data_IF_381735082157
#
_entry.id   IF_381735082157
#
_cell.length_a   1.000
_cell.length_b   1.000
_cell.length_c   1.000
_cell.angle_alpha   90.00
_cell.angle_beta   90.00
_cell.angle_gamma   90.00
#
_symmetry.space_group_name_H-M   'P 1'
#
loop_
_entity.id
_entity.type
_entity.pdbx_description
1 polymer ?
#
# COMPACT_ATOMS: atom_id res chain seq x y z
N UNK A 1 13.91 55.96 -31.57
CA UNK A 1 12.62 54.82 -32.67
C UNK A 1 13.50 54.01 -33.56
N UNK A 2 12.97 52.84 -33.12
CA UNK A 2 12.84 51.81 -32.48
C UNK A 2 13.07 50.78 -32.54
N UNK A 3 13.32 49.86 -31.72
CA UNK A 3 13.66 48.42 -31.38
C UNK A 3 13.15 47.55 -32.40
N UNK A 4 14.17 46.60 -32.91
CA UNK A 4 13.31 44.94 -32.90
C UNK A 4 13.89 43.83 -32.15
N UNK A 5 12.89 43.84 -31.01
CA UNK A 5 12.90 43.07 -30.43
C UNK A 5 12.25 41.83 -31.28
N UNK A 6 12.66 40.61 -31.44
CA UNK A 6 12.36 39.43 -32.02
C UNK A 6 11.69 38.19 -30.67
N UNK A 7 10.13 38.43 -30.89
CA UNK A 7 9.26 37.79 -29.78
C UNK A 7 9.89 36.40 -30.38
N UNK A 8 10.94 35.33 -29.34
CA UNK A 8 10.82 34.26 -29.92
C UNK A 8 9.53 33.84 -29.75
N UNK A 9 9.10 33.14 -30.86
CA UNK A 9 7.98 31.81 -30.63
C UNK A 9 8.02 31.05 -29.53
N UNK A 10 8.12 31.28 -28.13
CA UNK A 10 7.54 30.00 -27.52
C UNK A 10 6.89 28.75 -28.12
N UNK A 11 7.42 27.91 -28.49
CA UNK A 11 6.83 26.44 -29.26
C UNK A 11 5.42 26.43 -27.58
N UNK A 12 4.35 26.15 -28.48
CA UNK A 12 3.48 25.74 -27.17
C UNK A 12 3.76 25.13 -26.46
N UNK A 13 3.68 24.63 -25.02
CA UNK A 13 3.97 23.15 -24.86
C UNK A 13 3.16 22.32 -24.96
N UNK A 14 3.34 21.28 -25.61
CA UNK A 14 2.23 20.20 -26.01
C UNK A 14 1.28 19.59 -25.06
N UNK A 15 -0.15 19.39 -24.55
CA UNK A 15 -0.70 18.92 -23.83
C UNK A 15 -0.56 17.46 -23.38
N UNK A 16 -0.22 17.41 -21.82
CA UNK A 16 -0.29 15.75 -21.85
C UNK A 16 -1.02 15.07 -21.65
N UNK A 17 -1.17 13.78 -22.20
CA UNK A 17 -2.05 12.84 -22.76
C UNK A 17 -2.85 12.19 -21.38
N UNK A 18 -2.74 12.68 -20.55
CA UNK A 18 -3.26 12.80 -19.08
C UNK A 18 -4.54 13.45 -19.49
N UNK A 19 -5.85 12.52 -18.89
CA UNK A 19 -6.95 13.24 -18.61
C UNK A 19 -6.94 14.27 -17.80
N UNK A 20 -6.87 15.72 -17.95
CA UNK A 20 -7.37 16.74 -17.50
C UNK A 20 -9.00 17.03 -17.05
N UNK A 21 -8.95 17.53 -15.71
CA UNK A 21 -10.26 17.52 -15.32
C UNK A 21 -11.00 18.68 -15.09
N UNK A 22 -12.12 19.15 -15.59
CA UNK A 22 -13.06 20.17 -15.84
C UNK A 22 -12.88 20.24 -14.25
N UNK A 23 -13.32 21.75 -13.67
CA UNK A 23 -13.88 22.21 -12.84
C UNK A 23 -15.68 21.92 -12.50
N UNK A 24 -16.28 20.92 -11.77
CA UNK A 24 -17.20 20.91 -11.26
C UNK A 24 -18.15 21.29 -9.80
N UNK A 25 -19.20 21.35 -9.70
CA UNK A 25 -19.99 21.76 -8.47
C UNK A 25 -19.32 20.94 -7.19
N UNK A 26 -18.90 19.94 -7.51
CA UNK A 26 -18.48 19.00 -6.26
C UNK A 26 -17.08 19.25 -6.34
N UNK A 27 -16.47 19.70 -6.53
CA UNK A 27 -14.87 20.02 -6.58
C UNK A 27 -14.89 21.24 -5.77
N UNK A 28 -14.60 20.74 -4.09
CA UNK A 28 -14.06 20.98 -3.03
C UNK A 28 -12.85 21.72 -2.91
N UNK A 29 -12.64 23.03 -2.32
CA UNK A 29 -10.81 23.25 -2.53
C UNK A 29 -10.20 22.14 -1.28
N UNK A 30 -8.68 21.88 -2.12
CA UNK A 30 -7.74 20.90 -0.95
C UNK A 30 -7.54 22.24 -0.40
N UNK A 31 -7.51 21.63 0.88
CA UNK A 31 -7.15 22.68 1.92
C UNK A 31 -6.22 22.68 2.21
N UNK A 32 -5.06 23.67 2.53
CA UNK A 32 -3.73 23.62 2.71
C UNK A 32 -3.14 23.61 1.41
N UNK A 33 -3.93 23.43 0.05
CA UNK A 33 -3.33 23.84 -1.30
C UNK A 33 -3.79 25.02 -1.93
N UNK A 34 -4.94 25.20 -1.59
CA UNK A 34 -5.46 26.72 -2.05
C UNK A 34 -6.09 26.90 -3.50
N UNK A 35 -6.50 25.46 -3.92
CA UNK A 35 -6.96 24.99 -4.99
C UNK A 35 -7.96 23.89 -4.94
N UNK A 36 -8.58 23.62 -6.00
CA UNK A 36 -9.64 22.40 -5.73
C UNK A 36 -8.94 21.16 -6.39
N UNK A 37 -9.65 20.15 -6.49
CA UNK A 37 -9.56 18.34 -6.86
C UNK A 37 -8.56 18.65 -8.10
N UNK A 38 -9.78 19.15 -9.00
CA UNK A 38 -9.90 19.57 -10.56
C UNK A 38 -7.97 20.38 -10.57
N UNK A 39 -7.88 21.31 -10.12
CA UNK A 39 -7.23 22.19 -9.93
C UNK A 39 -5.36 21.84 -9.76
N UNK A 40 -5.55 20.85 -8.65
CA UNK A 40 -4.17 20.44 -8.11
C UNK A 40 -3.63 19.16 -8.56
N UNK A 41 -5.17 18.35 -9.22
CA UNK A 41 -4.92 17.52 -10.32
C UNK A 41 -4.32 17.91 -11.36
N UNK A 42 -4.63 18.94 -12.20
CA UNK A 42 -4.16 19.43 -13.55
C UNK A 42 -2.87 19.92 -13.53
N UNK A 43 -2.14 20.67 -11.74
CA UNK A 43 -1.19 21.05 -11.73
C UNK A 43 -0.15 20.07 -11.61
N UNK A 44 -0.26 19.08 -11.06
CA UNK A 44 0.32 17.87 -10.83
C UNK A 44 0.56 17.06 -12.06
N UNK A 45 -0.18 17.04 -13.05
CA UNK A 45 0.00 16.36 -14.04
C UNK A 45 0.66 17.58 -14.87
N UNK A 46 0.16 18.34 -14.79
CA UNK A 46 1.11 20.00 -15.94
C UNK A 46 2.93 19.56 -15.10
N UNK A 47 3.14 19.51 -13.93
CA UNK A 47 4.38 19.81 -13.50
C UNK A 47 5.34 18.22 -13.23
N UNK A 48 4.57 17.21 -13.68
CA UNK A 48 5.08 16.02 -13.47
C UNK A 48 5.33 15.26 -14.86
N UNK A 49 4.04 15.61 -16.03
CA UNK A 49 4.16 14.68 -17.45
C UNK A 49 4.21 16.16 -18.57
N UNK A 50 5.66 15.58 -19.38
CA UNK A 50 5.50 16.87 -20.21
C UNK A 50 5.34 16.07 -21.91
N UNK A 51 5.73 14.46 -21.94
CA UNK A 51 4.87 13.89 -23.43
C UNK A 51 5.09 12.40 -22.96
N UNK A 52 3.89 11.71 -22.86
CA UNK A 52 3.28 10.72 -22.35
C UNK A 52 3.11 9.91 -23.66
N UNK A 53 4.50 8.85 -23.67
CA UNK A 53 4.08 7.79 -24.93
C UNK A 53 2.82 7.26 -24.89
N UNK A 54 2.09 6.62 -26.18
CA UNK A 54 1.18 5.71 -25.91
C UNK A 54 1.53 4.46 -25.50
N UNK A 55 1.28 3.60 -24.61
CA UNK A 55 1.31 2.36 -24.48
C UNK A 55 1.25 1.13 -25.57
N UNK A 56 0.90 1.38 -26.85
CA UNK A 56 1.02 1.38 -27.89
C UNK A 56 1.58 0.91 -28.45
N UNK A 57 2.95 2.02 -28.43
CA UNK A 57 3.92 2.34 -29.44
C UNK A 57 5.19 1.59 -28.50
N UNK A 58 4.66 0.81 -27.35
CA UNK A 58 5.66 0.60 -26.47
C UNK A 58 5.83 -0.63 -26.99
N UNK A 59 7.33 -1.50 -26.96
CA UNK A 59 7.58 -3.00 -27.28
C UNK A 59 6.07 -3.87 -26.32
N UNK A 60 6.07 -4.55 -26.70
CA UNK A 60 4.98 -6.08 -25.97
C UNK A 60 5.92 -6.13 -24.48
N UNK A 61 7.31 -6.91 -25.48
CA UNK A 61 8.25 -7.12 -24.17
C UNK A 61 8.67 -6.11 -22.57
N UNK A 62 8.29 -4.91 -23.25
CA UNK A 62 8.22 -3.90 -22.09
C UNK A 62 7.17 -3.56 -21.43
N UNK A 63 6.11 -4.31 -21.57
CA UNK A 63 4.26 -3.76 -21.37
C UNK A 63 4.14 -5.17 -19.46
N UNK A 64 4.69 -4.52 -18.55
CA UNK A 64 4.73 -5.08 -17.73
C UNK A 64 3.24 -5.25 -16.85
N UNK A 65 2.57 -4.68 -16.78
CA UNK A 65 0.98 -4.68 -17.35
C UNK A 65 0.23 -4.59 -18.50
N UNK A 66 0.60 -5.25 -19.11
CA UNK A 66 -0.11 -5.07 -20.58
C UNK A 66 -0.22 -3.98 -21.00
N UNK A 67 -1.58 -3.68 -21.69
CA UNK A 67 -2.15 -2.37 -22.18
C UNK A 67 -2.92 -1.56 -21.08
N UNK A 68 -2.26 -1.84 -19.94
CA UNK A 68 -2.50 -0.75 -18.52
C UNK A 68 -1.03 0.01 -18.19
N UNK A 69 0.24 -0.38 -18.76
CA UNK A 69 1.35 -0.25 -18.32
C UNK A 69 1.41 1.08 -18.28
N UNK A 70 2.42 1.88 -17.09
CA UNK A 70 3.09 3.34 -17.41
C UNK A 70 4.27 3.38 -18.20
N UNK A 71 4.28 4.14 -19.03
CA UNK A 71 5.78 4.64 -19.30
C UNK A 71 6.16 5.53 -18.60
N UNK A 72 5.97 5.74 -17.49
CA UNK A 72 6.40 7.32 -16.50
C UNK A 72 7.48 7.23 -15.87
N UNK A 73 8.83 7.06 -15.92
CA UNK A 73 10.07 6.87 -14.97
C UNK A 73 10.65 7.62 -13.99
N UNK A 74 9.89 8.62 -13.99
CA UNK A 74 11.03 10.08 -13.00
C UNK A 74 9.56 9.55 -11.37
N UNK A 75 9.84 10.47 -10.86
CA UNK A 75 9.50 10.08 -9.23
C UNK A 75 8.15 9.56 -9.01
N UNK A 76 7.24 9.69 -9.92
CA UNK A 76 5.80 9.46 -9.83
C UNK A 76 5.83 8.16 -10.31
N UNK A 77 6.25 7.97 -11.23
CA UNK A 77 6.64 6.32 -11.86
C UNK A 77 5.18 5.76 -11.12
N UNK A 78 4.91 5.06 -9.90
CA UNK A 78 4.37 4.47 -9.15
C UNK A 78 2.82 5.05 -8.87
N UNK A 79 2.57 6.04 -8.55
CA UNK A 79 1.35 6.86 -8.73
C UNK A 79 0.28 7.46 -10.03
N UNK A 80 0.77 6.89 -10.86
CA UNK A 80 0.10 6.79 -12.25
C UNK A 80 -1.18 5.73 -12.17
N UNK A 81 -2.46 6.70 -12.88
CA UNK A 81 -3.43 5.82 -12.97
C UNK A 81 -3.63 4.58 -14.48
N UNK A 82 -4.04 3.51 -14.60
CA UNK A 82 -4.18 2.92 -15.62
C UNK A 82 -3.61 3.71 -16.92
N UNK A 83 -3.17 3.24 -17.81
CA UNK A 83 -3.32 3.85 -18.97
C UNK A 83 -4.72 3.58 -20.28
N UNK A 84 -5.47 2.98 -19.57
CA UNK A 84 -6.82 2.63 -20.10
C UNK A 84 -7.98 3.02 -18.86
N UNK A 85 -7.46 3.43 -17.93
CA UNK A 85 -8.39 4.00 -16.75
C UNK A 85 -10.01 4.71 -17.80
N UNK A 86 -11.29 4.05 -17.59
CA UNK A 86 -12.16 5.05 -17.79
C UNK A 86 -12.23 6.93 -17.44
N UNK A 87 -12.43 7.36 -18.36
CA UNK A 87 -12.37 8.83 -18.31
C UNK A 87 -12.98 9.51 -17.27
N UNK A 88 -14.11 8.52 -16.97
CA UNK A 88 -15.44 9.17 -15.72
C UNK A 88 -15.03 8.65 -14.50
N UNK A 89 -14.11 8.05 -14.51
CA UNK A 89 -12.88 7.42 -13.14
C UNK A 89 -11.68 8.06 -13.05
N UNK A 90 -11.25 9.00 -13.51
CA UNK A 90 -10.12 9.87 -13.59
C UNK A 90 -10.30 10.77 -12.19
N UNK A 91 -11.96 11.74 -12.42
CA UNK A 91 -12.03 12.43 -11.23
C UNK A 91 -12.42 11.63 -9.64
N UNK A 92 -12.41 10.58 -10.17
CA UNK A 92 -12.77 9.91 -8.53
C UNK A 92 -11.08 9.18 -8.10
N UNK A 93 -10.22 8.73 -8.97
CA UNK A 93 -9.06 8.73 -8.86
C UNK A 93 -7.91 9.67 -8.41
N UNK A 94 -8.24 11.02 -8.74
CA UNK A 94 -7.69 12.19 -8.46
C UNK A 94 -7.75 12.33 -7.48
N UNK A 95 -9.59 12.56 -6.50
CA UNK A 95 -10.27 12.33 -5.61
C UNK A 95 -9.32 11.96 -4.43
N UNK A 96 -9.41 9.88 -4.79
CA UNK A 96 -8.77 9.13 -3.93
C UNK A 96 -7.28 9.21 -3.70
N UNK A 97 -6.49 9.60 -4.62
CA UNK A 97 -5.21 9.74 -4.39
C UNK A 97 -4.88 11.47 -3.63
N UNK A 98 -5.49 12.24 -3.15
CA UNK A 98 -5.84 13.37 -2.47
C UNK A 98 -5.86 12.74 -0.95
N UNK A 99 -7.15 11.75 -0.78
CA UNK A 99 -7.56 10.93 0.51
C UNK A 99 -6.13 10.11 1.05
N UNK A 100 -5.73 9.29 0.03
CA UNK A 100 -4.18 8.78 0.45
C UNK A 100 -3.34 9.06 0.75
N UNK A 101 -3.46 10.37 0.44
CA UNK A 101 -1.92 11.27 0.89
C UNK A 101 -2.54 12.12 2.44
N UNK A 102 -3.51 12.35 2.67
CA UNK A 102 -4.60 13.05 2.98
C UNK A 102 -4.11 12.69 4.68
N UNK A 103 -3.48 13.69 6.02
CA UNK A 103 -3.35 12.87 7.21
C UNK A 103 -4.40 13.28 7.74
N UNK A 104 -5.08 12.09 8.70
CA UNK A 104 -5.84 11.74 9.64
C UNK A 104 -5.12 12.84 11.20
N UNK A 105 -6.11 14.06 11.78
CA UNK A 105 -5.54 14.18 12.83
C UNK A 105 -6.34 13.85 14.27
N UNK A 106 -6.17 13.69 15.26
CA UNK A 106 -7.25 13.15 16.78
C UNK A 106 -8.36 14.55 16.31
N UNK A 107 -9.47 14.44 16.71
CA UNK A 107 -10.77 14.81 16.94
C UNK A 107 -11.64 13.82 16.31
N UNK A 108 -13.17 14.09 16.77
CA UNK A 108 -14.29 13.88 16.18
C UNK A 108 -15.12 14.33 15.05
N UNK A 109 -15.65 13.64 14.36
CA UNK A 109 -16.47 14.07 13.28
C UNK A 109 -18.26 14.66 13.77
N UNK A 110 -17.88 15.99 14.49
CA UNK A 110 -18.77 16.54 15.07
C UNK A 110 -20.22 16.93 14.32
N UNK A 111 -21.61 16.09 14.46
CA UNK A 111 -22.33 16.30 12.90
C UNK A 111 -22.94 17.71 13.05
N UNK A 112 -22.45 18.58 13.32
CA UNK A 112 -22.54 20.14 13.10
C UNK A 112 -21.56 20.56 12.43
N UNK A 113 -20.83 20.30 11.06
CA UNK A 113 -19.90 21.18 9.96
C UNK A 113 -19.13 22.25 10.41
N UNK A 114 -17.83 21.43 10.06
CA UNK A 114 -17.05 22.87 9.03
C UNK A 114 -15.73 21.77 9.16
N UNK A 115 -15.51 21.33 7.23
CA UNK A 115 -14.40 21.46 7.37
C UNK A 115 -13.50 22.45 8.06
N UNK A 116 -12.99 21.55 9.01
CA UNK A 116 -11.74 22.45 9.79
C UNK A 116 -10.48 23.19 9.07
N UNK A 117 -10.99 24.61 9.10
CA UNK A 117 -10.29 25.64 7.77
C UNK A 117 -8.68 24.95 7.69
N UNK A 118 -8.08 23.85 8.26
CA UNK A 118 -6.71 23.22 8.39
C UNK A 118 -7.71 21.77 7.19
N UNK A 119 -6.85 21.43 6.26
CA UNK A 119 -7.46 20.45 5.96
C UNK A 119 -6.74 19.09 5.78
N UNK A 120 -7.54 18.87 7.23
CA UNK A 120 -7.28 17.58 8.56
C UNK A 120 -8.35 16.80 7.84
N UNK A 121 -8.47 15.24 8.11
CA UNK A 121 -9.48 14.59 8.18
C UNK A 121 -9.36 14.33 9.27
N UNK A 122 -10.93 14.67 10.62
CA UNK A 122 -10.44 14.56 11.92
C UNK A 122 -11.08 12.91 11.97
N UNK A 123 -11.12 12.00 13.15
CA UNK A 123 -11.09 10.69 13.44
C UNK A 123 -9.85 10.02 13.04
N UNK A 124 -8.51 10.25 13.41
CA UNK A 124 -7.50 9.71 13.58
C UNK A 124 -7.88 8.79 14.70
N UNK A 125 -7.54 7.54 14.74
CA UNK A 125 -7.59 6.40 15.77
C UNK A 125 -7.11 6.56 17.27
N UNK A 126 -7.33 6.48 18.54
CA UNK A 126 -6.87 6.35 19.50
C UNK A 126 -5.48 6.00 20.07
N UNK A 127 -5.21 4.83 19.18
CA UNK A 127 -3.98 4.34 18.80
C UNK A 127 -3.76 4.09 17.55
N UNK A 128 -2.14 4.31 16.73
CA UNK A 128 -2.27 3.93 15.17
C UNK A 128 -1.08 3.74 15.37
N UNK A 129 -0.32 3.33 13.86
CA UNK A 129 1.34 3.24 13.55
C UNK A 129 1.74 4.37 12.45
N UNK A 130 0.41 5.02 11.33
CA UNK A 130 0.44 5.97 11.03
C UNK A 130 -0.78 7.11 10.69
N UNK A 131 -0.84 8.22 10.16
CA UNK A 131 -2.15 9.37 10.18
C UNK A 131 -2.20 9.06 8.83
N UNK A 132 -1.64 8.66 7.94
CA UNK A 132 -1.69 8.51 6.96
C UNK A 132 -1.44 7.42 5.36
N UNK A 133 -2.27 6.66 4.48
CA UNK A 133 -2.01 5.77 3.82
C UNK A 133 -0.58 5.98 3.02
N UNK A 134 -0.10 7.24 2.71
CA UNK A 134 1.25 7.38 2.31
C UNK A 134 2.44 7.91 3.42
N UNK A 135 1.36 7.96 4.24
CA UNK A 135 2.59 7.43 5.76
C UNK A 135 3.70 6.28 5.37
N UNK A 136 3.11 5.39 5.34
CA UNK A 136 3.77 4.50 5.25
C UNK A 136 4.04 3.17 3.52
N UNK A 137 2.99 3.83 2.38
CA UNK A 137 3.24 3.77 1.04
C UNK A 137 3.77 5.10 0.55
N UNK A 138 5.16 5.56 0.43
CA UNK A 138 5.49 6.31 0.14
C UNK A 138 5.32 6.66 -1.35
N UNK A 139 4.74 7.88 -2.08
CA UNK A 139 5.05 7.47 -3.33
C UNK A 139 4.31 6.20 -4.36
N UNK A 140 3.52 5.47 -3.22
CA UNK A 140 3.00 4.54 -3.68
C UNK A 140 3.60 3.09 -4.04
N UNK A 141 4.72 3.36 -3.60
CA UNK A 141 6.34 2.62 -3.60
C UNK A 141 6.34 1.55 -2.38
N UNK A 142 7.05 0.67 -2.35
CA UNK A 142 7.23 0.08 -1.11
C UNK A 142 7.98 0.94 -0.29
N UNK A 143 7.51 0.65 1.25
CA UNK A 143 8.15 1.17 2.33
C UNK A 143 9.81 0.22 3.08
N UNK A 144 10.14 1.01 4.06
CA UNK A 144 11.57 0.41 4.49
C UNK A 144 12.17 0.42 5.64
N UNK A 145 12.43 -1.28 6.44
CA UNK A 145 12.82 -0.86 8.00
C UNK A 145 13.61 0.73 8.08
N UNK A 146 13.75 0.96 9.26
CA UNK A 146 14.01 1.74 9.79
C UNK A 146 16.01 1.47 9.42
N UNK A 147 16.73 2.67 9.23
CA UNK A 147 17.99 2.67 8.90
C UNK A 147 19.34 2.54 9.81
N UNK A 148 18.51 2.62 11.37
CA UNK A 148 19.60 2.76 12.38
C UNK A 148 18.17 2.77 13.67
N UNK A 149 19.06 2.38 14.84
CA UNK A 149 18.04 2.14 16.06
C UNK A 149 17.20 3.56 16.48
N UNK A 150 17.92 4.42 16.13
CA UNK A 150 16.63 5.73 16.64
C UNK A 150 15.92 6.54 15.18
N UNK A 151 16.05 5.80 14.12
CA UNK A 151 14.95 6.43 13.38
C UNK A 151 13.94 5.17 13.76
N UNK A 152 12.45 5.93 13.96
CA UNK A 152 11.12 5.24 14.06
C UNK A 152 10.58 4.32 13.02
N UNK A 153 10.17 3.39 13.38
CA UNK A 153 9.47 2.47 12.13
C UNK A 153 8.67 3.34 11.03
N UNK A 154 8.74 3.61 10.27
CA UNK A 154 8.06 4.86 9.51
C UNK A 154 6.85 4.27 8.85
N UNK A 155 7.58 2.73 7.93
CA UNK A 155 6.73 2.02 6.92
C UNK A 155 6.82 1.22 7.01
N UNK A 156 7.05 0.58 8.35
CA UNK A 156 6.71 -1.05 8.84
C UNK A 156 5.79 -1.18 10.19
N UNK A 157 5.31 -2.21 10.53
CA UNK A 157 4.22 -2.92 11.34
C UNK A 157 5.15 -3.99 11.92
N UNK A 158 4.63 -4.29 13.22
CA UNK A 158 5.32 -5.27 14.21
C UNK A 158 3.53 -6.40 14.28
N UNK A 159 3.39 -7.61 13.64
CA UNK A 159 2.06 -8.42 13.80
C UNK A 159 1.92 -8.66 15.04
N UNK A 160 1.40 -9.00 16.25
CA UNK A 160 1.31 -9.81 17.16
C UNK A 160 0.57 -11.24 17.23
N UNK A 161 0.80 -11.97 17.91
CA UNK A 161 0.07 -13.36 18.36
C UNK A 161 0.15 -14.14 19.54
N UNK A 162 -0.23 -15.13 20.07
CA UNK A 162 0.20 -15.87 20.85
C UNK A 162 0.19 -17.06 20.02
N UNK A 163 0.66 -18.47 20.51
CA UNK A 163 0.84 -19.96 19.61
C UNK A 163 -0.95 -20.28 19.53
N UNK A 164 -1.18 -21.11 18.47
CA UNK A 164 -2.68 -21.25 18.40
C UNK A 164 -3.36 -20.82 17.05
N UNK A 165 -4.69 -21.19 16.82
CA UNK A 165 -5.41 -21.24 15.65
C UNK A 165 -6.84 -20.45 16.12
N UNK A 166 -7.15 -19.16 16.11
CA UNK A 166 -8.20 -18.40 16.25
C UNK A 166 -9.43 -19.57 15.05
N UNK A 167 -10.85 -19.15 15.59
CA UNK A 167 -11.94 -19.90 15.38
C UNK A 167 -12.02 -19.76 13.85
N UNK A 168 -11.67 -18.83 12.69
CA UNK A 168 -11.14 -18.50 11.47
C UNK A 168 -10.57 -18.70 10.52
N UNK A 169 -9.40 -19.70 11.17
CA UNK A 169 -7.78 -19.92 11.01
C UNK A 169 -6.91 -19.00 11.24
N UNK A 170 -7.31 -17.83 11.32
CA UNK A 170 -6.41 -16.88 11.86
C UNK A 170 -5.66 -17.01 12.86
N UNK A 171 -4.41 -15.95 13.17
CA UNK A 171 -3.53 -15.91 14.69
C UNK A 171 -4.54 -15.81 15.70
N UNK A 172 -4.69 -15.98 16.87
CA UNK A 172 -5.12 -15.33 17.99
C UNK A 172 -4.01 -14.32 18.94
N UNK A 173 -5.34 -13.53 18.48
CA UNK A 173 -4.34 -12.00 19.27
C UNK A 173 -3.60 -12.04 20.69
N UNK A 174 -2.98 -11.37 20.96
CA UNK A 174 -2.59 -11.22 22.28
C UNK A 174 -3.14 -10.66 23.07
N UNK A 175 -3.34 -10.56 24.12
CA UNK A 175 -4.49 -10.16 25.13
C UNK A 175 -4.55 -8.79 25.16
N UNK A 176 -3.59 -8.59 25.21
CA UNK A 176 -3.21 -6.86 26.13
C UNK A 176 -2.79 -5.86 24.59
N UNK A 177 -1.94 -6.82 23.34
CA UNK A 177 -1.79 -5.57 22.42
C UNK A 177 -2.89 -6.27 21.21
N UNK A 178 -3.35 -7.16 21.05
CA UNK A 178 -4.29 -7.45 19.77
C UNK A 178 -3.04 -8.33 18.88
N UNK A 179 -3.61 -8.13 17.58
CA UNK A 179 -2.34 -9.21 16.44
C UNK A 179 -1.90 -7.73 16.01
N UNK A 180 -1.69 -6.51 16.76
CA UNK A 180 -0.52 -5.25 15.69
C UNK A 180 -0.54 -4.55 16.83
N UNK A 181 0.72 -4.37 17.04
CA UNK A 181 1.51 -3.54 18.02
C UNK A 181 1.39 -2.02 17.11
N UNK A 182 0.56 -0.79 18.22
CA UNK A 182 0.49 0.37 17.36
C UNK A 182 1.18 1.31 18.56
N UNK A 183 2.27 1.73 17.58
CA UNK A 183 3.95 2.66 18.30
C UNK A 183 3.42 4.41 18.72
N UNK A 184 2.10 4.73 18.08
CA UNK A 184 1.55 5.99 18.62
C UNK A 184 0.28 5.82 18.90
N UNK A 185 -0.42 7.02 19.46
CA UNK A 185 -1.49 7.45 20.12
C UNK A 185 -1.61 8.99 20.08
N UNK A 186 -3.21 9.08 20.10
CA UNK A 186 -3.76 10.50 20.13
C UNK A 186 -2.94 10.97 21.66
N UNK A 187 -3.11 12.12 22.10
CA UNK A 187 -2.97 13.15 23.43
C UNK A 187 -3.76 12.33 24.15
N UNK A 188 -2.99 12.11 25.64
CA UNK A 188 -3.75 11.24 26.97
C UNK A 188 -4.07 9.91 26.92
N UNK A 189 -3.97 9.16 25.44
CA UNK A 189 -3.77 7.69 25.29
C UNK A 189 -2.69 7.13 25.33
N UNK A 190 -2.43 6.41 26.33
CA UNK A 190 -0.72 5.69 26.01
C UNK A 190 -0.87 4.66 24.62
N UNK A 191 0.28 5.16 24.23
CA UNK A 191 0.82 4.63 23.15
C UNK A 191 1.06 2.91 23.62
N UNK A 192 1.01 1.87 22.64
CA UNK A 192 0.95 0.18 23.25
C UNK A 192 2.38 0.53 23.54
N UNK A 193 3.57 0.63 22.35
CA UNK A 193 4.73 0.27 22.66
C UNK A 193 5.90 0.89 21.77
N UNK A 194 6.97 0.55 21.70
CA UNK A 194 7.82 0.99 20.64
C UNK A 194 9.13 -0.61 20.61
N UNK A 195 9.38 -0.54 19.48
CA UNK A 195 10.21 -1.26 18.73
C UNK A 195 11.23 -1.13 17.79
N UNK A 196 12.63 -1.22 18.29
CA UNK A 196 13.56 -0.97 17.70
C UNK A 196 14.36 -2.18 16.86
N UNK A 197 15.03 -2.09 15.77
CA UNK A 197 15.77 -3.16 15.25
C UNK A 197 17.01 -2.56 15.36
N UNK A 198 17.71 -3.73 15.81
CA UNK A 198 19.73 -3.68 15.56
C UNK A 198 19.40 -4.68 14.54
N UNK A 199 20.67 -4.74 13.96
CA UNK A 199 21.25 -6.07 13.10
C UNK A 199 22.75 -6.67 13.45
N UNK A 200 22.46 -8.18 13.50
CA UNK A 200 24.20 -8.64 13.81
C UNK A 200 24.60 -9.37 12.45
N UNK A 201 25.60 -8.54 12.14
CA UNK A 201 26.59 -8.93 10.72
C UNK A 201 26.51 -10.52 10.89
N UNK A 202 26.43 -11.22 10.09
CA UNK A 202 27.09 -12.85 9.67
C UNK A 202 28.47 -12.36 8.62
N UNK A 203 29.25 -12.99 9.02
CA UNK A 203 30.36 -13.28 7.66
C UNK A 203 30.15 -14.67 7.32
N UNK A 204 30.12 -14.87 5.75
CA UNK A 204 30.40 -16.17 5.59
C UNK A 204 30.62 -16.12 3.76
N UNK A 205 31.08 -17.24 3.63
CA UNK A 205 31.92 -17.36 2.15
C UNK A 205 30.74 -18.06 0.73
N UNK A 206 30.70 -17.73 -0.10
CA UNK A 206 30.06 -18.88 -1.33
C UNK A 206 31.02 -19.90 -1.75
N UNK A 207 30.86 -20.81 -2.43
CA UNK A 207 31.20 -22.03 -2.42
C UNK A 207 32.90 -22.05 -3.17
N UNK A 208 32.71 -20.47 -4.23
CA UNK A 208 33.84 -20.28 -4.58
C UNK A 208 35.10 -19.80 -3.41
N UNK A 209 34.27 -19.42 -2.35
CA UNK A 209 35.71 -18.48 -1.54
C UNK A 209 35.31 -17.36 -1.27
N UNK A 210 34.58 -16.58 -2.58
CA UNK A 210 33.96 -15.22 -2.32
C UNK A 210 33.37 -15.00 -1.12
N UNK A 211 34.07 -13.54 -0.34
CA UNK A 211 33.26 -13.50 1.05
C UNK A 211 31.78 -12.94 0.88
N UNK A 212 30.58 -13.25 1.86
CA UNK A 212 29.69 -11.84 1.88
C UNK A 212 29.44 -11.72 3.05
N UNK A 213 28.30 -10.83 3.45
CA UNK A 213 28.04 -10.50 5.19
C UNK A 213 26.40 -10.71 4.55
N UNK A 214 25.39 -11.45 5.32
CA UNK A 214 24.21 -11.25 5.95
C UNK A 214 23.61 -10.36 7.01
N UNK A 215 22.43 -10.20 7.39
CA UNK A 215 22.48 -9.18 8.43
C UNK A 215 20.81 -9.63 9.02
N UNK A 216 21.04 -10.38 10.07
CA UNK A 216 20.56 -10.92 10.97
C UNK A 216 19.80 -9.56 11.65
N UNK A 217 17.86 -9.28 11.55
CA UNK A 217 17.21 -8.12 12.32
C UNK A 217 17.12 -8.86 14.15
N UNK A 218 17.72 -7.91 15.01
CA UNK A 218 16.90 -8.09 16.08
C UNK A 218 15.96 -7.15 16.31
N UNK A 219 14.49 -7.98 17.31
CA UNK A 219 13.55 -6.62 17.32
C UNK A 219 13.58 -6.71 18.85
N UNK A 220 13.95 -5.61 19.80
CA UNK A 220 13.91 -4.88 20.76
C UNK A 220 11.97 -4.23 21.07
N UNK A 221 11.83 -4.61 22.54
CA UNK A 221 10.45 -4.16 22.26
C UNK A 221 10.24 -3.45 24.02
N UNK A 222 10.59 -2.09 23.95
CA UNK A 222 10.44 -1.07 24.76
C UNK A 222 9.36 -0.32 25.20
N UNK A 223 8.96 0.47 26.12
CA UNK A 223 7.95 1.47 26.92
C UNK A 223 6.72 1.05 26.61
N UNK A 224 6.42 -0.45 26.70
CA UNK A 224 5.40 -1.00 26.92
C UNK A 224 4.23 -0.85 27.98
N UNK A 225 3.04 -0.48 27.63
CA UNK A 225 2.54 0.63 28.25
C UNK A 225 1.08 -0.39 28.94
N UNK A 226 1.07 -1.64 29.01
CA UNK A 226 0.26 -2.67 28.91
C UNK A 226 0.27 -3.89 29.55
N UNK A 227 1.98 -3.85 30.03
CA UNK A 227 2.64 -5.04 30.64
C UNK A 227 3.80 -5.76 29.79
N UNK A 228 4.55 -6.26 30.13
CA UNK A 228 5.56 -6.80 29.17
C UNK A 228 4.94 -7.56 28.20
N UNK A 229 6.08 -7.72 26.74
CA UNK A 229 5.37 -8.81 26.05
C UNK A 229 6.15 -10.23 26.90
N UNK A 230 5.30 -10.66 27.48
CA UNK A 230 6.12 -12.09 27.72
C UNK A 230 5.00 -13.09 27.60
N UNK A 231 5.83 -14.62 27.83
CA UNK A 231 5.15 -15.75 27.56
C UNK A 231 5.46 -16.54 26.10
N UNK A 232 4.68 -16.80 25.43
CA UNK A 232 5.15 -17.69 24.13
C UNK A 232 4.79 -17.02 23.22
N UNK A 233 4.70 -15.29 23.14
CA UNK A 233 4.64 -14.26 22.19
C UNK A 233 5.04 -14.61 20.51
N UNK A 234 4.26 -14.80 19.41
CA UNK A 234 4.77 -14.67 18.13
C UNK A 234 4.58 -13.22 17.47
N UNK A 235 5.68 -12.85 16.85
CA UNK A 235 6.34 -11.71 16.23
C UNK A 235 6.32 -11.88 14.63
N UNK A 236 6.12 -10.97 13.98
CA UNK A 236 6.26 -10.45 12.15
C UNK A 236 6.21 -9.19 11.83
N UNK A 237 7.43 -9.05 11.51
CA UNK A 237 8.04 -7.90 11.61
C UNK A 237 7.20 -7.90 9.57
N UNK A 238 6.54 -6.24 9.34
CA UNK A 238 6.09 -6.20 7.99
C UNK A 238 6.33 -4.75 7.41
N UNK A 239 7.00 -4.62 6.21
CA UNK A 239 7.28 -3.37 5.39
C UNK A 239 6.30 -3.38 4.61
N UNK A 240 5.90 -1.86 4.87
CA UNK A 240 4.86 -1.60 3.57
C UNK A 240 4.43 -1.83 2.15
N UNK A 241 3.94 -2.92 1.25
CA UNK A 241 4.52 -3.35 0.19
C UNK A 241 4.00 -2.15 -0.71
N UNK A 242 4.42 -2.70 -2.19
CA UNK A 242 4.25 -1.20 -3.38
C UNK A 242 2.88 -1.69 -3.46
N UNK A 243 1.97 -0.40 -3.79
CA UNK A 243 0.57 -0.18 -3.83
C UNK A 243 0.48 -0.63 -5.88
N UNK A 244 1.57 -0.27 -6.67
CA UNK A 244 1.00 -0.45 -8.46
C UNK A 244 0.70 -1.61 -7.95
N UNK A 245 -0.04 -2.24 -8.99
CA UNK A 245 -0.42 -3.29 -10.00
C UNK A 245 -1.34 -4.00 -9.00
N UNK A 246 -1.83 -3.64 -8.00
CA UNK A 246 -2.74 -4.49 -6.83
C UNK A 246 -3.95 -5.24 -7.61
N UNK A 247 -4.61 -4.39 -8.88
CA UNK A 247 -5.72 -4.34 -9.36
C UNK A 247 -5.54 -5.28 -10.48
N UNK A 248 -4.23 -5.65 -10.75
CA UNK A 248 -3.91 -6.76 -11.98
C UNK A 248 -3.31 -8.14 -11.31
N UNK A 249 -3.23 -8.12 -9.86
CA UNK A 249 -3.05 -9.28 -9.00
C UNK A 249 -4.34 -9.87 -8.58
N UNK A 250 -5.29 -8.76 -8.46
CA UNK A 250 -6.65 -9.05 -7.84
C UNK A 250 -7.37 -9.64 -9.07
N UNK A 251 -6.96 -9.56 -9.75
CA UNK A 251 -7.54 -9.83 -11.12
C UNK A 251 -7.24 -11.27 -11.80
N UNK A 252 -6.15 -11.74 -11.20
CA UNK A 252 -5.67 -13.07 -11.38
C UNK A 252 -6.67 -14.07 -11.34
N UNK A 253 -7.34 -15.00 -12.10
CA UNK A 253 -8.44 -16.07 -11.40
C UNK A 253 -7.95 -16.75 -10.73
N UNK A 254 -8.62 -17.33 -9.88
CA UNK A 254 -8.44 -18.26 -8.91
C UNK A 254 -7.78 -19.56 -9.53
N UNK A 255 -8.29 -19.72 -10.53
CA UNK A 255 -7.89 -21.49 -10.94
C UNK A 255 -6.90 -21.10 -11.22
N UNK A 256 -5.46 -20.35 -11.54
CA UNK A 256 -4.54 -19.71 -12.27
C UNK A 256 -3.21 -20.12 -10.88
N UNK A 257 -4.33 -19.35 -9.94
CA UNK A 257 -3.13 -19.53 -8.48
C UNK A 257 -3.54 -21.10 -8.43
N UNK A 258 -4.54 -21.44 -7.94
CA UNK A 258 -4.50 -22.81 -7.77
C UNK A 258 -3.98 -24.06 -8.09
N UNK A 259 -3.79 -23.70 -9.56
CA UNK A 259 -3.09 -24.87 -10.38
C UNK A 259 -1.49 -24.28 -10.67
N UNK A 260 -0.92 -23.80 -9.36
CA UNK A 260 0.50 -23.14 -8.99
C UNK A 260 0.54 -24.12 -7.62
N UNK A 261 -0.52 -24.69 -6.95
CA UNK A 261 -0.67 -25.43 -5.81
C UNK A 261 0.22 -26.85 -5.96
N UNK A 262 1.33 -26.94 -5.24
CA UNK A 262 2.09 -28.19 -5.83
C UNK A 262 2.39 -28.79 -4.04
N UNK A 263 1.79 -29.00 -3.13
CA UNK A 263 1.67 -28.82 -1.63
C UNK A 263 3.41 -30.51 -1.28
N UNK A 264 2.97 -31.08 -2.31
CA UNK A 264 3.58 -32.37 -2.17
C UNK A 264 4.40 -32.81 -2.52
N UNK A 265 4.94 -31.59 -3.24
CA UNK A 265 6.52 -31.55 -4.19
C UNK A 265 6.02 -32.91 -5.85
N UNK A 266 5.38 -33.33 -6.22
CA UNK A 266 5.01 -34.24 -7.21
C UNK A 266 6.06 -34.13 -8.33
N UNK A 267 6.27 -32.75 -8.68
CA UNK A 267 7.50 -32.99 -9.68
C UNK A 267 8.94 -33.16 -9.05
N UNK A 268 8.93 -32.99 -7.91
CA UNK A 268 10.37 -33.44 -7.73
C UNK A 268 11.44 -31.86 -7.75
N UNK A 269 11.21 -31.17 -7.79
CA UNK A 269 11.33 -29.49 -8.08
C UNK A 269 11.78 -29.01 -6.66
N UNK A 270 11.51 -29.28 -5.87
CA UNK A 270 11.49 -28.89 -4.46
C UNK A 270 10.72 -27.72 -4.15
N UNK A 271 9.58 -27.41 -4.66
CA UNK A 271 9.19 -26.39 -4.46
C UNK A 271 7.14 -26.30 -4.11
N UNK A 272 7.62 -26.98 -2.70
CA UNK A 272 6.09 -27.30 -1.75
C UNK A 272 4.74 -25.55 -1.88
N UNK A 273 4.74 -25.45 -3.25
CA UNK A 273 3.97 -24.72 -3.25
C UNK A 273 2.05 -24.30 -2.93
N UNK A 274 1.78 -23.74 -1.38
CA UNK A 274 1.02 -23.55 -0.82
C UNK A 274 -0.29 -22.56 -0.80
N UNK A 275 -1.37 -22.54 -1.90
CA UNK A 275 -2.20 -21.43 -1.26
C UNK A 275 -2.74 -21.33 -0.18
N UNK A 276 -2.88 -19.96 0.39
CA UNK A 276 -3.50 -19.29 1.96
C UNK A 276 -4.80 -19.50 1.61
N UNK A 277 -5.74 -19.83 2.86
CA UNK A 277 -6.81 -19.54 2.65
C UNK A 277 -7.34 -19.05 3.76
N UNK A 278 -7.91 -17.86 3.78
CA UNK A 278 -8.61 -17.14 4.61
C UNK A 278 -10.19 -16.74 4.90
N UNK A 279 -10.40 -16.21 5.88
CA UNK A 279 -11.82 -15.93 5.71
C UNK A 279 -12.19 -14.39 5.61
N UNK A 280 -13.24 -14.32 5.14
CA UNK A 280 -13.61 -13.03 4.38
C UNK A 280 -14.70 -12.49 5.18
N UNK A 281 -14.57 -12.14 6.25
CA UNK A 281 -15.89 -11.12 6.91
C UNK A 281 -17.01 -11.00 6.32
N UNK A 282 -17.17 -10.13 5.22
CA UNK A 282 -18.21 -9.80 4.55
C UNK A 282 -19.53 -11.26 3.81
N UNK A 283 -18.40 -12.32 3.18
CA UNK A 283 -18.90 -13.08 2.54
C UNK A 283 -19.38 -14.22 3.90
N UNK A 284 -18.67 -14.43 4.84
CA UNK A 284 -18.73 -14.96 5.87
C UNK A 284 -18.59 -16.35 5.75
N UNK A 285 -17.47 -16.60 4.41
CA UNK A 285 -16.86 -17.95 4.00
C UNK A 285 -15.37 -18.20 3.86
N UNK A 286 -14.50 -18.95 3.80
CA UNK A 286 -13.34 -19.25 3.20
C UNK A 286 -13.02 -18.82 1.85
N UNK A 287 -11.86 -18.15 1.49
CA UNK A 287 -11.46 -17.24 0.30
C UNK A 287 -10.19 -17.45 -0.18
N UNK A 288 -10.00 -17.56 -1.19
CA UNK A 288 -8.37 -17.38 -1.56
C UNK A 288 -7.96 -16.32 -0.69
N UNK A 289 -6.27 -16.78 -0.25
CA UNK A 289 -6.17 -15.37 0.25
C UNK A 289 -4.92 -14.40 -1.12
N UNK A 290 -5.28 -13.63 -0.96
CA UNK A 290 -4.12 -12.57 -2.04
C UNK A 290 -3.31 -11.96 -1.64
N UNK A 291 -3.64 -10.43 -0.77
CA UNK A 291 -3.21 -9.98 -0.06
C UNK A 291 -2.27 -9.65 0.81
N UNK A 292 -1.05 -8.76 1.09
CA UNK A 292 -0.43 -8.78 2.89
C UNK A 292 0.71 -10.53 2.18
N UNK A 293 1.74 -9.69 3.19
CA UNK A 293 3.06 -10.39 2.85
C UNK A 293 2.64 -12.25 3.06
N UNK A 294 2.24 -12.56 3.68
CA UNK A 294 1.28 -13.81 4.36
C UNK A 294 -0.24 -14.50 3.27
N UNK A 295 -0.41 -13.56 2.50
CA UNK A 295 -1.43 -13.40 1.14
C UNK A 295 -2.58 -14.09 2.44
N UNK A 296 -2.58 -12.94 3.59
CA UNK A 296 -4.02 -13.11 4.74
C UNK A 296 -4.72 -12.96 4.81
N UNK A 297 -5.50 -11.56 3.58
CA UNK A 297 -6.14 -11.03 2.56
C UNK A 297 -7.31 -11.10 1.52
N UNK A 298 -8.14 -11.81 1.64
CA UNK A 298 -8.96 -12.26 0.57
C UNK A 298 -9.05 -11.26 -1.02
N UNK A 299 -9.08 -9.70 -0.68
CA UNK A 299 -9.38 -8.81 -1.80
C UNK A 299 -8.94 -7.94 -1.77
N UNK A 300 -8.86 -5.96 -2.16
CA UNK A 300 -8.46 -5.12 -1.77
C UNK A 300 -9.81 -4.35 -1.27
N UNK A 301 -10.92 -4.44 -1.05
CA UNK A 301 -11.64 -3.60 -0.42
C UNK A 301 -11.31 -4.36 1.36
N UNK A 302 -11.32 -5.71 1.64
CA UNK A 302 -10.80 -5.91 3.19
C UNK A 302 -9.36 -5.28 3.27
N UNK A 303 -8.39 -5.50 2.30
CA UNK A 303 -6.86 -5.08 2.72
C UNK A 303 -7.41 -3.54 3.03
N UNK A 304 -8.14 -2.32 2.36
CA UNK A 304 -8.18 -1.56 2.51
C UNK A 304 -8.57 -1.13 4.07
N UNK A 305 -9.91 -1.52 4.06
CA UNK A 305 -10.73 -2.02 5.74
C UNK A 305 -9.88 -2.04 6.72
N UNK A 306 -9.69 -3.39 6.25
CA UNK A 306 -8.48 -3.59 7.83
C UNK A 306 -7.60 -2.66 7.98
N UNK A 307 -6.00 -2.04 6.87
CA UNK A 307 -5.66 -1.25 6.95
C UNK A 307 -6.05 -0.18 7.66
N UNK A 308 -7.12 0.50 7.43
CA UNK A 308 -7.92 1.56 8.50
C UNK A 308 -7.66 1.68 9.44
N UNK A 309 -8.17 0.36 9.76
CA UNK A 309 -8.43 -0.32 11.29
C UNK A 309 -7.02 -0.19 12.13
N UNK A 310 -6.64 -1.28 11.05
CA UNK A 310 -5.28 -1.76 11.71
C UNK A 310 -4.22 -0.58 11.73
N UNK A 311 -3.97 0.05 10.70
CA UNK A 311 -2.60 0.61 10.62
C UNK A 311 -2.76 2.48 10.75
N UNK A 312 -4.36 3.22 10.81
CA UNK A 312 -4.37 4.11 11.05
C UNK A 312 -5.95 4.38 12.22
N UNK A 313 -6.00 3.60 12.52
CA UNK A 313 -6.87 3.20 13.89
C UNK A 313 -8.40 4.07 13.50
N UNK A 314 -9.10 4.00 11.98
CA UNK A 314 -9.72 4.66 11.78
C UNK A 314 -10.83 3.19 11.42
N UNK A 315 -12.51 3.62 11.69
CA UNK A 315 -13.62 2.63 11.73
C UNK A 315 -14.00 2.35 10.42
N UNK A 316 -14.54 1.50 9.82
CA UNK A 316 -15.25 1.05 8.89
C UNK A 316 -16.36 0.38 8.71
N UNK A 317 -17.61 0.48 8.24
CA UNK A 317 -18.75 -0.36 8.50
C UNK A 317 -18.32 -1.62 8.25
N UNK A 318 -17.39 -2.30 7.22
CA UNK A 318 -16.48 -3.71 8.05
C UNK A 318 -16.29 -3.99 8.65
N UNK A 319 -15.02 -2.94 9.71
CA UNK A 319 -14.63 -2.86 11.13
C UNK A 319 -14.78 -1.70 11.51
N UNK A 320 -16.40 -1.96 12.25
CA UNK A 320 -16.66 -0.50 13.01
C UNK A 320 -16.37 -0.80 14.67
N UNK A 321 -15.62 -1.67 15.29
CA UNK A 321 -14.92 -1.46 16.66
C UNK A 321 -13.57 -0.59 16.31
N UNK A 322 -13.55 0.12 17.00
CA UNK A 322 -11.97 0.73 17.14
C UNK A 322 -11.13 -0.52 18.15
N UNK A 323 -9.34 -0.35 17.31
CA UNK A 323 -8.94 -1.38 18.03
C UNK A 323 -8.10 -1.42 19.45
N UNK A 324 -9.07 -1.32 20.11
CA UNK A 324 -8.64 -1.16 21.74
C UNK A 324 -8.95 -2.20 22.12
N UNK A 325 -8.14 -2.62 22.95
CA UNK A 325 -8.53 -3.98 23.82
C UNK A 325 -8.69 -3.87 25.25
N UNK A 326 -9.27 -4.75 25.85
CA UNK A 326 -10.13 -4.47 27.30
C UNK A 326 -9.06 -4.02 28.47
N UNK A 327 -7.75 -4.32 28.48
CA UNK A 327 -6.97 -3.37 29.11
C UNK A 327 -6.68 -1.63 28.97
N UNK A 328 -6.93 -1.75 27.96
CA UNK A 328 -6.68 0.03 27.10
C UNK A 328 -7.94 0.88 27.60
N UNK A 329 -7.93 0.88 28.69
CA UNK A 329 -9.32 1.33 29.45
C UNK A 329 -8.95 2.95 28.82
N UNK A 330 -8.18 3.49 28.51
CA UNK A 330 -8.21 4.85 28.13
C UNK A 330 -8.55 5.03 26.71
N UNK A 331 -8.07 4.03 26.04
CA UNK A 331 -8.63 3.91 24.53
C UNK A 331 -9.90 3.38 24.26
N UNK A 332 -10.85 2.48 25.13
CA UNK A 332 -11.71 2.27 25.55
C UNK A 332 -12.90 3.87 25.38
N UNK A 333 -12.26 4.39 26.49
CA UNK A 333 -12.86 5.71 27.10
C UNK A 333 -12.32 7.06 26.33
N UNK A 334 -12.06 7.01 24.89
CA UNK A 334 -12.07 7.78 24.10
C UNK A 334 -12.99 7.96 23.39
N UNK A 335 -13.81 9.22 23.19
CA UNK A 335 -14.97 9.92 22.68
C UNK A 335 -14.48 9.17 21.22
N UNK A 336 -15.76 8.67 20.95
CA UNK A 336 -16.12 8.12 19.30
C UNK A 336 -17.55 8.50 18.79
N UNK A 337 -17.47 8.71 17.31
CA UNK A 337 -18.95 8.99 16.80
C UNK A 337 -19.20 7.30 16.51
N UNK A 338 -20.71 8.11 16.44
CA UNK A 338 -21.77 6.90 15.95
C UNK A 338 -22.08 5.88 14.81
N UNK A 339 -20.97 7.02 13.62
CA UNK A 339 -20.86 6.68 12.29
C UNK A 339 -19.08 6.27 12.13
N UNK A 340 -19.35 5.47 11.12
CA UNK A 340 -17.47 5.06 10.75
C UNK A 340 -16.68 6.27 10.15
N UNK A 341 -15.41 6.52 10.65
CA UNK A 341 -14.68 7.43 10.38
C UNK A 341 -14.15 7.59 8.88
N UNK A 342 -14.28 6.23 8.24
CA UNK A 342 -14.08 5.81 6.73
C UNK A 342 -15.30 5.39 6.14
N UNK A 343 -16.05 6.42 5.93
CA UNK A 343 -17.49 6.18 5.30
C UNK A 343 -17.24 5.14 4.11
N UNK A 344 -18.46 4.30 3.32
CA UNK A 344 -18.54 3.61 2.44
C UNK A 344 -17.85 4.06 0.51
N UNK A 345 -18.25 5.34 0.45
CA UNK A 345 -18.14 6.47 -0.67
C UNK A 345 -16.56 6.25 -0.48
N UNK A 346 -16.20 6.87 0.64
CA UNK A 346 -14.59 6.83 0.53
C UNK A 346 -13.48 5.88 0.59
N UNK A 347 -13.94 4.64 1.48
CA UNK A 347 -13.84 3.83 1.17
C UNK A 347 -13.56 2.61 -0.58
N UNK A 348 -14.49 3.17 -1.21
CA UNK A 348 -14.73 2.69 -2.32
C UNK A 348 -14.25 3.41 -3.12
N UNK A 349 -13.55 4.52 -3.03
CA UNK A 349 -13.25 5.08 -3.90
C UNK A 349 -11.23 4.97 -3.77
N UNK A 350 -10.85 4.23 -2.24
CA UNK A 350 -9.48 4.09 -1.74
C UNK A 350 -8.91 2.82 -2.42
N UNK A 351 -10.02 1.95 -2.65
CA UNK A 351 -9.84 0.66 -3.46
C UNK A 351 -9.94 0.67 -4.87
N UNK A 352 -10.76 1.47 -5.68
CA UNK A 352 -10.42 1.99 -6.91
C UNK A 352 -9.35 2.78 -7.32
N UNK A 353 -8.56 3.66 -6.00
CA UNK A 353 -7.33 4.29 -6.45
C UNK A 353 -6.54 3.12 -6.37
N UNK A 354 -6.23 1.77 -5.23
CA UNK A 354 -5.38 0.66 -5.20
C UNK A 354 -5.70 -0.23 -6.45
N UNK A 355 -6.70 -0.52 -6.93
CA UNK A 355 -6.64 -1.26 -8.20
C UNK A 355 -6.24 -0.36 -9.47
N UNK A 356 -6.24 0.89 -9.80
CA UNK A 356 -6.25 1.29 -10.29
C UNK A 356 -4.47 1.98 -10.42
N UNK A 357 -3.84 1.54 -9.87
CA UNK A 357 -2.48 2.32 -10.36
C UNK A 357 -1.78 1.42 -11.22
N UNK A 358 -1.23 2.00 -12.00
CA UNK A 358 -0.31 1.75 -12.98
C UNK A 358 1.14 0.71 -13.19
N UNK A 359 1.04 -0.32 -13.65
CA UNK A 359 2.39 -0.51 -13.17
C UNK A 359 3.79 -0.30 -14.64
N UNK A 360 5.01 0.61 -13.84
CA UNK A 360 5.66 0.75 -14.59
C UNK A 360 6.57 -0.06 -16.19
N UNK A 361 6.31 0.57 -16.94
CA UNK A 361 7.48 -0.33 -17.79
C UNK A 361 8.59 -0.84 -17.65
N UNK A 362 9.08 -1.85 -18.15
CA UNK A 362 10.63 -2.74 -17.94
C UNK A 362 11.25 -1.39 -18.73
N UNK A 363 12.57 -1.15 -18.33
CA UNK A 363 13.36 -0.23 -18.93
C UNK A 363 14.64 -1.10 -19.57
N UNK A 364 15.31 0.18 -20.15
CA UNK A 364 16.54 -0.48 -20.47
C UNK A 364 16.75 -1.59 -20.92
N UNK A 365 15.63 -2.44 -21.91
CA UNK A 365 15.61 -3.89 -22.58
C UNK A 365 16.54 -4.17 -23.99
N UNK A 366 17.13 -2.93 -24.38
CA UNK A 366 18.44 -2.70 -25.23
C UNK A 366 19.67 -2.88 -24.38
N UNK A 367 19.85 -3.07 -23.40
CA UNK A 367 21.28 -3.11 -22.61
C UNK A 367 21.49 -4.37 -22.58
N UNK A 368 23.38 -4.86 -22.66
CA UNK A 368 22.82 -6.45 -22.69
C UNK A 368 22.83 -7.27 -21.40
N UNK A 369 23.42 -5.89 -20.37
CA UNK A 369 23.52 -6.59 -18.67
C UNK A 369 22.14 -6.90 -18.05
N UNK A 370 20.87 -6.38 -18.82
CA UNK A 370 19.48 -6.49 -18.51
C UNK A 370 19.03 -7.84 -19.19
N UNK A 371 19.63 -8.13 -20.20
CA UNK A 371 19.18 -9.51 -21.06
C UNK A 371 20.32 -10.70 -20.35
N UNK A 372 21.04 -10.34 -19.90
CA UNK A 372 22.28 -11.30 -19.47
C UNK A 372 21.16 -11.73 -17.93
N UNK A 373 21.06 -10.67 -17.01
CA UNK A 373 20.31 -10.73 -15.70
C UNK A 373 19.31 -11.53 -15.92
N UNK A 374 18.08 -11.24 -17.37
CA UNK A 374 16.90 -12.31 -17.69
C UNK A 374 16.90 -13.79 -17.63
N UNK A 375 18.22 -13.85 -18.23
CA UNK A 375 18.59 -15.17 -18.73
C UNK A 375 19.00 -15.99 -17.36
N UNK A 376 20.25 -15.65 -16.87
CA UNK A 376 20.21 -16.14 -15.29
C UNK A 376 18.86 -16.00 -14.43
N UNK A 377 18.07 -15.50 -14.35
CA UNK A 377 16.95 -15.74 -13.31
C UNK A 377 16.18 -17.03 -13.81
N UNK A 378 16.35 -17.41 -15.01
CA UNK A 378 15.88 -18.48 -15.79
C UNK A 378 16.16 -19.80 -15.35
N UNK A 379 17.92 -19.29 -15.71
CA UNK A 379 18.93 -20.40 -15.26
C UNK A 379 18.86 -20.80 -13.79
N UNK A 380 18.72 -19.94 -12.97
CA UNK A 380 18.94 -19.79 -11.20
C UNK A 380 17.38 -20.71 -10.84
N UNK A 381 16.08 -21.23 -11.62
CA UNK A 381 15.39 -21.51 -11.26
C UNK A 381 14.24 -20.28 -10.78
N UNK A 382 14.64 -19.06 -10.81
CA UNK A 382 13.80 -18.50 -10.08
C UNK A 382 12.72 -18.13 -10.63
N UNK A 383 12.54 -18.21 -11.83
CA UNK A 383 10.79 -18.25 -12.65
C UNK A 383 9.79 -19.44 -11.92
N UNK A 384 10.32 -20.50 -11.02
CA UNK A 384 9.53 -21.55 -10.52
C UNK A 384 8.84 -21.17 -9.63
N UNK A 385 9.16 -20.64 -8.71
CA UNK A 385 8.37 -19.16 -7.97
C UNK A 385 7.57 -18.27 -8.02
N UNK A 386 8.28 -17.30 -8.87
CA UNK A 386 8.44 -15.97 -9.46
C UNK A 386 8.09 -15.66 -11.02
N UNK A 387 6.79 -16.43 -11.41
CA UNK A 387 6.07 -16.94 -12.57
C UNK A 387 6.49 -15.33 -13.54
N UNK A 388 6.90 -15.72 -14.78
CA UNK A 388 7.10 -14.00 -15.76
C UNK A 388 6.24 -13.31 -15.74
N UNK A 389 5.14 -14.32 -16.54
CA UNK A 389 3.59 -13.81 -16.86
C UNK A 389 2.49 -14.53 -16.05
N UNK A 390 1.32 -13.78 -15.53
CA UNK A 390 0.30 -14.26 -15.30
C UNK A 390 -1.03 -13.68 -16.28
N UNK A 391 -2.37 -14.55 -16.48
CA UNK A 391 -3.39 -13.97 -17.42
C UNK A 391 -4.68 -13.67 -16.25
N UNK A 392 -4.46 -12.16 -16.48
CA UNK A 392 -5.57 -12.00 -15.67
C UNK A 392 -7.24 -11.99 -16.48
N UNK A 393 -8.13 -12.24 -15.72
CA UNK A 393 -9.70 -12.15 -16.40
C UNK A 393 -9.81 -11.02 -17.34
N UNK A 394 -10.65 -11.71 -18.22
CA UNK A 394 -10.96 -10.74 -19.37
C UNK A 394 -11.97 -9.49 -18.87
N UNK A 395 -12.22 -9.66 -17.93
CA UNK A 395 -12.74 -8.55 -17.40
C UNK A 395 -12.00 -7.57 -16.23
N UNK A 396 -10.99 -7.51 -16.44
CA UNK A 396 -10.03 -6.81 -15.86
C UNK A 396 -9.42 -5.97 -15.70
N UNK A 397 -10.20 -4.66 -16.55
CA UNK A 397 -10.05 -3.41 -16.35
C UNK A 397 -10.98 -2.19 -16.39
#
# INVERSE_FOLDING_TARGET
MTSNTSFGEEIPQTRSIFPLLERTPEDKFVVGEGRSYAMAWNSWVWNNFKDPIPVEMLPKAARSGGTTTSYIQNREAFSIPLANLDASLVRTFAFARHLFRKRWAAGHSSENRTVTSVGITEGLGPTFNRSSCSGCHLKDGRGHPPRNPDEPMKAMIIRLSIPGVGINGGPLPHPEYGTQLQNNSIQEIPKEGRVTIRYKEIQSFFSDGQPYSLREPMYEFSEMSYGPLDGAVLYSPRVAPAMYGLGLLEAIPQSIIQAQSDPDDIDGDGISGRPNWVWNPVAQTRALGRFGWKANVANLRQQVASAAVGDIGITTSMFPNQNCLPAQTACLSAPRDNRPELDDIRLSRLVLYSRSLAVPAKRNLDKPEVRKGQLLFLESGCAACHTPNAKTSPTAA
#
